data_IF_450196941102
#
_entry.id   IF_450196941102
#
_cell.length_a   1.000
_cell.length_b   1.000
_cell.length_c   1.000
_cell.angle_alpha   90.00
_cell.angle_beta   90.00
_cell.angle_gamma   90.00
#
_symmetry.space_group_name_H-M   'P 1'
#
loop_
_entity.id
_entity.type
_entity.pdbx_description
1 polymer ?
#
# COMPACT_ATOMS: atom_id res chain seq x y z
N UNK A 1 9.15 25.77 -23.17
CA UNK A 1 7.55 25.73 -23.21
C UNK A 1 7.48 25.53 -21.58
N UNK A 2 6.65 25.68 -20.76
CA UNK A 2 6.09 25.83 -19.67
C UNK A 2 6.02 24.30 -19.42
N UNK A 3 6.21 24.02 -18.65
CA UNK A 3 5.18 22.13 -18.47
C UNK A 3 4.62 22.38 -17.77
N UNK A 4 3.36 21.93 -18.70
CA UNK A 4 1.97 21.88 -18.39
C UNK A 4 1.70 20.80 -17.10
N UNK A 5 0.56 21.54 -16.26
CA UNK A 5 0.21 21.08 -14.65
C UNK A 5 -1.07 19.70 -15.00
N UNK A 6 -0.60 18.85 -14.67
CA UNK A 6 -1.33 17.58 -14.46
C UNK A 6 -2.68 18.09 -14.04
N UNK A 7 -3.74 18.09 -14.85
CA UNK A 7 -5.38 18.07 -14.01
C UNK A 7 -6.03 17.41 -12.61
N UNK A 8 -5.23 16.32 -12.73
CA UNK A 8 -5.66 15.40 -11.71
C UNK A 8 -4.84 16.10 -10.36
N UNK A 9 -4.28 16.93 -10.15
CA UNK A 9 -3.99 17.40 -9.33
C UNK A 9 -4.51 18.48 -8.67
N UNK A 10 -5.42 18.71 -9.43
CA UNK A 10 -6.60 19.76 -9.23
C UNK A 10 -7.90 19.29 -8.50
N UNK A 11 -7.89 20.04 -7.15
CA UNK A 11 -9.54 19.69 -6.67
C UNK A 11 -10.81 19.88 -7.63
N UNK A 12 -11.80 19.06 -7.22
CA UNK A 12 -12.85 19.27 -8.17
C UNK A 12 -13.57 20.81 -7.95
N UNK A 13 -13.16 21.61 -6.73
CA UNK A 13 -13.74 23.20 -6.41
C UNK A 13 -12.76 23.94 -7.81
N UNK A 14 -11.40 23.38 -7.77
CA UNK A 14 -10.29 23.97 -8.70
C UNK A 14 -11.00 23.96 -10.22
N UNK A 15 -11.42 22.70 -10.45
CA UNK A 15 -11.75 22.52 -12.11
C UNK A 15 -12.93 23.34 -12.26
N UNK A 16 -13.91 23.42 -11.13
CA UNK A 16 -15.07 24.76 -11.11
C UNK A 16 -14.89 25.91 -11.47
N UNK A 17 -13.71 26.53 -10.93
CA UNK A 17 -13.23 27.92 -10.86
C UNK A 17 -12.09 27.95 -12.12
N UNK A 18 -11.54 27.22 -12.81
CA UNK A 18 -10.87 26.60 -13.68
C UNK A 18 -11.53 27.45 -15.02
N UNK A 19 -12.98 26.31 -15.09
CA UNK A 19 -13.92 26.91 -16.15
C UNK A 19 -14.89 27.98 -16.01
N UNK A 20 -15.14 28.54 -14.24
CA UNK A 20 -15.79 30.15 -14.31
C UNK A 20 -14.55 31.00 -14.95
N UNK A 21 -13.22 30.96 -14.58
CA UNK A 21 -12.46 32.06 -15.19
C UNK A 21 -12.37 32.01 -16.25
N UNK A 22 -12.56 30.77 -17.13
CA UNK A 22 -12.59 31.05 -18.90
C UNK A 22 -14.16 30.95 -19.55
N UNK A 23 -15.01 31.75 -18.64
CA UNK A 23 -16.13 32.08 -19.59
C UNK A 23 -17.09 31.03 -19.72
N UNK A 24 -17.03 29.43 -18.82
CA UNK A 24 -17.50 28.45 -19.07
C UNK A 24 -18.64 28.06 -17.92
N UNK A 25 -19.12 27.37 -17.45
CA UNK A 25 -20.25 27.10 -16.13
C UNK A 25 -19.39 26.05 -15.37
N UNK A 26 -19.74 26.49 -14.27
CA UNK A 26 -18.65 25.39 -12.85
C UNK A 26 -19.48 24.25 -13.42
N UNK A 27 -20.54 23.59 -13.51
CA UNK A 27 -20.61 22.16 -13.58
C UNK A 27 -19.95 21.61 -14.80
N UNK A 28 -18.96 21.76 -15.75
CA UNK A 28 -18.28 21.43 -16.30
C UNK A 28 -17.20 20.63 -15.57
N UNK A 29 -16.72 21.61 -14.22
CA UNK A 29 -15.50 21.29 -14.14
C UNK A 29 -15.92 19.43 -12.98
N UNK A 30 -17.41 19.71 -12.95
CA UNK A 30 -17.77 18.79 -12.04
C UNK A 30 -17.81 16.91 -13.70
N UNK A 31 -18.13 17.28 -14.73
CA UNK A 31 -18.23 16.25 -15.70
C UNK A 31 -16.85 16.21 -16.17
N UNK A 32 -15.67 16.92 -15.84
CA UNK A 32 -14.49 16.41 -16.36
C UNK A 32 -13.83 15.88 -15.21
N UNK A 33 -13.90 15.80 -13.94
CA UNK A 33 -13.80 15.50 -12.80
C UNK A 33 -14.24 13.85 -12.84
N UNK A 34 -15.46 13.68 -13.12
CA UNK A 34 -16.28 12.21 -13.30
C UNK A 34 -14.98 11.41 -14.53
N UNK A 35 -14.92 12.38 -15.77
CA UNK A 35 -13.97 11.79 -16.52
C UNK A 35 -12.89 11.10 -16.12
N UNK A 36 -12.37 11.82 -15.06
CA UNK A 36 -10.43 12.01 -15.03
C UNK A 36 -11.01 10.63 -13.71
N UNK A 37 -11.68 10.31 -12.60
CA UNK A 37 -11.79 9.36 -11.75
C UNK A 37 -12.98 8.41 -11.52
N UNK A 38 -14.03 8.61 -12.01
CA UNK A 38 -15.02 7.93 -12.33
C UNK A 38 -14.91 6.83 -13.76
N UNK A 39 -14.65 7.42 -14.77
CA UNK A 39 -14.51 6.86 -15.80
C UNK A 39 -12.55 6.59 -16.52
N UNK A 40 -12.29 6.99 -15.62
CA UNK A 40 -10.59 7.02 -16.07
C UNK A 40 -10.18 6.78 -17.13
N UNK A 41 -10.35 8.16 -17.90
CA UNK A 41 -9.87 8.25 -18.96
C UNK A 41 -8.05 9.31 -19.00
N UNK A 42 -7.71 8.90 -20.19
CA UNK A 42 -5.98 8.91 -20.52
C UNK A 42 -5.54 10.04 -21.40
N UNK A 43 -6.93 10.53 -22.04
CA UNK A 43 -7.02 11.62 -23.10
C UNK A 43 -8.14 12.53 -23.11
N UNK A 44 -7.84 13.31 -23.08
CA UNK A 44 -9.35 14.87 -23.00
C UNK A 44 -9.82 14.28 -23.94
N UNK A 45 -9.79 13.81 -25.40
CA UNK A 45 -10.55 13.28 -26.60
C UNK A 45 -11.99 12.20 -26.32
N UNK A 46 -11.17 11.46 -24.99
CA UNK A 46 -11.80 10.12 -25.00
C UNK A 46 -13.46 10.96 -23.96
N UNK A 47 -13.31 11.86 -23.34
CA UNK A 47 -14.39 13.02 -23.21
C UNK A 47 -15.52 12.95 -23.74
N UNK A 48 -16.29 12.23 -24.18
CA UNK A 48 -17.05 12.45 -25.64
C UNK A 48 -18.51 13.19 -24.90
N UNK A 49 -18.95 13.63 -23.88
CA UNK A 49 -19.57 14.58 -23.62
C UNK A 49 -19.48 16.10 -23.56
N UNK A 50 -17.83 16.21 -23.63
CA UNK A 50 -17.51 17.75 -23.69
C UNK A 50 -16.99 18.44 -25.40
N UNK A 51 -17.45 19.59 -25.10
CA UNK A 51 -17.15 19.67 -26.70
C UNK A 51 -16.12 19.97 -26.89
N UNK A 52 -15.96 20.04 -28.25
CA UNK A 52 -14.47 20.34 -29.20
C UNK A 52 -13.53 21.14 -28.31
N UNK A 53 -14.40 22.29 -28.63
CA UNK A 53 -13.42 23.36 -28.29
C UNK A 53 -12.87 23.53 -26.50
N UNK A 54 -13.98 22.73 -25.66
CA UNK A 54 -13.72 22.53 -23.77
C UNK A 54 -12.31 21.61 -24.14
N UNK A 55 -12.10 20.64 -25.05
CA UNK A 55 -11.02 19.40 -24.88
C UNK A 55 -10.18 20.30 -25.07
N UNK A 56 -9.42 20.95 -26.19
CA UNK A 56 -8.40 21.52 -27.32
C UNK A 56 -8.02 22.81 -26.01
N UNK A 57 -8.94 23.53 -24.80
CA UNK A 57 -8.45 24.26 -24.15
C UNK A 57 -8.11 23.48 -23.04
N UNK A 58 -8.31 22.56 -22.57
CA UNK A 58 -7.69 21.40 -21.32
C UNK A 58 -6.52 20.82 -21.93
N UNK A 59 -6.44 20.91 -23.12
CA UNK A 59 -5.05 20.01 -23.41
C UNK A 59 -3.88 21.45 -23.92
N UNK A 60 -4.54 22.70 -23.84
CA UNK A 60 -3.66 23.60 -24.08
C UNK A 60 -3.12 23.92 -22.49
N UNK A 61 -3.90 23.87 -21.32
CA UNK A 61 -3.51 24.50 -20.35
C UNK A 61 -2.98 23.19 -19.20
N UNK A 62 -3.42 21.88 -19.81
CA UNK A 62 -3.36 20.70 -18.59
C UNK A 62 -2.46 19.37 -19.73
N UNK A 63 -2.44 18.41 -18.64
CA UNK A 63 -1.66 17.12 -19.26
C UNK A 63 -2.60 16.36 -18.68
N UNK A 64 -2.78 14.86 -18.85
CA UNK A 64 -3.48 13.83 -17.74
C UNK A 64 -1.94 13.13 -17.94
N UNK A 65 -1.20 13.42 -16.51
CA UNK A 65 -0.43 11.76 -16.34
C UNK A 65 -1.18 10.64 -16.30
N UNK A 66 -0.29 9.38 -16.55
CA UNK A 66 -1.12 7.83 -16.04
C UNK A 66 -0.26 7.24 -16.41
N UNK A 67 -0.51 6.10 -15.40
CA UNK A 67 0.66 4.89 -15.27
C UNK A 67 0.68 3.96 -17.01
N UNK A 68 1.38 3.09 -17.08
CA UNK A 68 1.72 2.27 -18.30
C UNK A 68 1.99 1.13 -17.57
N UNK A 69 1.45 -0.04 -17.72
CA UNK A 69 1.49 -1.53 -17.33
C UNK A 69 2.99 -1.80 -18.55
N UNK A 70 3.94 -1.69 -18.23
CA UNK A 70 5.03 -1.96 -19.11
C UNK A 70 5.11 -4.04 -19.11
N UNK A 71 4.62 -4.57 -18.07
CA UNK A 71 5.64 -6.16 -18.16
C UNK A 71 4.62 -6.76 -17.28
N UNK A 72 3.74 -7.85 -17.58
CA UNK A 72 2.86 -8.20 -16.77
C UNK A 72 3.44 -9.81 -16.69
N UNK A 73 3.77 -10.49 -14.86
CA UNK A 73 4.54 -11.68 -14.64
C UNK A 73 3.07 -12.50 -13.97
N UNK A 74 2.67 -13.67 -14.64
CA UNK A 74 1.65 -14.34 -13.80
C UNK A 74 2.46 -15.64 -13.43
N UNK A 75 2.04 -16.01 -11.96
CA UNK A 75 2.07 -17.09 -11.26
C UNK A 75 1.21 -18.21 -11.36
N UNK A 76 1.60 -19.64 -11.38
CA UNK A 76 0.90 -20.96 -10.97
C UNK A 76 -0.12 -20.71 -10.17
N UNK A 77 -0.20 -20.04 -9.12
CA UNK A 77 -1.22 -19.91 -8.09
C UNK A 77 -2.39 -18.42 -8.37
N UNK A 78 -1.95 -18.08 -9.89
CA UNK A 78 -3.26 -17.11 -10.37
C UNK A 78 -2.56 -15.51 -9.69
N UNK A 79 -1.41 -15.54 -8.92
CA UNK A 79 -1.18 -14.25 -8.63
C UNK A 79 -0.09 -13.40 -9.88
N UNK A 80 -0.70 -12.32 -10.06
CA UNK A 80 -0.49 -10.77 -11.15
C UNK A 80 0.78 -10.23 -11.15
N UNK A 81 1.77 -10.21 -11.25
CA UNK A 81 2.97 -9.19 -11.08
C UNK A 81 3.09 -8.13 -12.27
N UNK A 82 2.94 -6.48 -11.81
CA UNK A 82 2.64 -5.85 -12.39
C UNK A 82 4.11 -4.99 -12.56
N UNK A 83 4.86 -4.90 -13.48
CA UNK A 83 5.96 -3.65 -13.56
C UNK A 83 5.01 -2.45 -14.30
N UNK A 84 4.75 -1.61 -13.50
CA UNK A 84 4.35 -0.21 -13.68
C UNK A 84 5.21 1.05 -13.96
N UNK A 85 5.59 1.46 -15.34
CA UNK A 85 6.11 2.68 -15.32
C UNK A 85 5.15 4.07 -14.99
N UNK A 86 5.85 5.18 -14.58
CA UNK A 86 5.29 5.87 -14.25
C UNK A 86 5.60 7.63 -15.41
N UNK A 87 5.13 8.69 -15.46
CA UNK A 87 4.94 9.42 -16.27
C UNK A 87 6.32 10.09 -16.38
N UNK A 88 7.44 9.81 -15.39
CA UNK A 88 8.68 9.69 -15.45
C UNK A 88 9.34 9.17 -15.43
N UNK A 89 9.17 7.85 -16.11
CA UNK A 89 9.73 6.98 -16.58
C UNK A 89 10.63 6.04 -15.48
N UNK A 90 10.18 6.39 -14.39
CA UNK A 90 10.51 5.36 -12.94
C UNK A 90 9.69 4.18 -13.17
N UNK A 91 10.13 3.34 -12.43
CA UNK A 91 9.35 2.19 -12.25
C UNK A 91 8.72 1.53 -11.09
N UNK A 92 7.44 1.08 -10.69
CA UNK A 92 7.17 0.87 -9.53
C UNK A 92 6.38 -0.80 -10.09
N UNK A 93 6.48 -1.90 -8.59
CA UNK A 93 5.17 -2.67 -9.07
C UNK A 93 4.50 -3.16 -8.10
N UNK A 94 3.39 -3.53 -8.39
CA UNK A 94 1.66 -3.90 -7.84
C UNK A 94 1.15 -5.37 -7.90
N UNK A 95 0.35 -5.86 -7.33
CA UNK A 95 0.30 -7.14 -7.48
C UNK A 95 -1.32 -7.54 -7.40
N UNK A 96 -2.00 -7.94 -8.06
CA UNK A 96 -3.04 -8.83 -7.82
C UNK A 96 -2.36 -10.31 -7.37
N UNK A 97 -3.53 -10.22 -6.09
CA UNK A 97 -3.54 -11.54 -5.38
C UNK A 97 -4.56 -12.31 -4.82
N UNK A 98 -5.18 -13.48 -5.44
CA UNK A 98 -6.29 -14.15 -5.91
C UNK A 98 -6.32 -15.03 -4.45
N UNK A 99 -7.19 -15.16 -3.48
CA UNK A 99 -7.45 -16.10 -2.61
C UNK A 99 -8.77 -16.72 -2.55
N UNK A 100 -9.13 -17.62 -2.76
CA UNK A 100 -10.87 -18.10 -2.55
C UNK A 100 -11.34 -17.13 -3.33
N UNK A 101 -12.67 -16.74 -2.43
CA UNK A 101 -13.49 -15.62 -3.38
C UNK A 101 -12.80 -14.45 -3.11
N UNK A 102 -11.84 -14.00 -2.49
CA UNK A 102 -11.06 -12.36 -2.62
C UNK A 102 -10.10 -12.46 -3.55
N UNK A 103 -10.01 -11.26 -4.47
CA UNK A 103 -8.98 -10.81 -4.84
C UNK A 103 -8.57 -9.25 -4.07
N UNK A 104 -7.20 -9.28 -4.34
CA UNK A 104 -6.70 -8.20 -2.98
C UNK A 104 -5.55 -7.62 -4.16
N UNK A 105 -5.40 -6.39 -3.84
CA UNK A 105 -4.37 -5.61 -5.10
C UNK A 105 -3.45 -5.33 -3.76
N UNK A 106 -2.11 -5.29 -4.12
CA UNK A 106 -1.17 -4.55 -3.18
C UNK A 106 -0.19 -3.28 -4.40
N UNK A 107 -0.39 -2.40 -3.93
CA UNK A 107 0.01 -1.31 -4.16
C UNK A 107 1.37 -0.94 -3.80
N UNK A 108 1.95 0.06 -4.38
CA UNK A 108 2.96 0.28 -4.15
C UNK A 108 2.70 2.10 -3.66
N UNK A 109 3.64 2.50 -2.32
CA UNK A 109 3.21 3.93 -2.40
C UNK A 109 4.79 4.86 -2.74
N UNK A 110 5.68 4.35 -2.75
CA UNK A 110 6.94 5.30 -3.22
C UNK A 110 7.78 4.29 -4.51
N UNK A 111 8.80 5.40 -5.19
CA UNK A 111 9.32 4.78 -5.59
C UNK A 111 10.84 4.42 -5.09
N UNK A 112 10.95 3.21 -4.76
CA UNK A 112 12.04 2.96 -3.62
C UNK A 112 11.89 2.88 -2.33
N UNK A 113 12.70 3.04 -1.40
CA UNK A 113 12.11 2.84 -0.16
C UNK A 113 14.13 3.50 0.77
N UNK A 114 13.58 4.37 1.97
CA UNK A 114 14.48 4.89 2.92
C UNK A 114 14.70 3.77 3.85
N UNK A 115 13.90 3.07 4.24
CA UNK A 115 13.77 2.39 5.60
C UNK A 115 14.76 1.51 6.06
N UNK A 116 15.39 1.00 5.21
CA UNK A 116 16.77 0.15 5.17
C UNK A 116 16.71 -1.17 5.99
N UNK A 117 15.43 -2.16 5.69
CA UNK A 117 14.84 -3.25 6.50
C UNK A 117 15.76 -4.19 5.47
N UNK A 118 16.46 -5.09 6.30
CA UNK A 118 17.55 -6.04 5.63
C UNK A 118 16.69 -7.05 5.03
N UNK A 119 15.66 -7.42 5.22
CA UNK A 119 14.77 -8.83 4.15
C UNK A 119 13.96 -8.05 3.29
N UNK A 120 14.20 -7.25 2.65
CA UNK A 120 13.26 -6.39 1.66
C UNK A 120 14.03 -5.92 0.19
N UNK A 121 14.04 -6.38 -0.40
CA UNK A 121 14.27 -6.48 -1.91
C UNK A 121 14.37 -4.47 -2.05
N UNK A 122 12.73 -4.16 -1.94
CA UNK A 122 12.21 -2.81 -2.30
C UNK A 122 13.51 -1.66 -1.22
N UNK A 123 14.37 -2.24 -0.49
CA UNK A 123 15.32 -1.39 0.77
C UNK A 123 16.48 -1.35 -0.23
N UNK A 124 16.93 -2.32 -0.99
CA UNK A 124 17.96 -1.55 -1.78
C UNK A 124 17.98 -1.01 -3.01
N UNK A 125 16.72 -0.43 -3.12
CA UNK A 125 16.54 0.28 -4.10
C UNK A 125 16.98 1.52 -3.93
N UNK A 126 16.77 3.10 -4.47
CA UNK A 126 17.36 3.78 -3.55
C UNK A 126 15.78 4.54 -4.00
N UNK A 127 15.58 5.31 -2.56
CA UNK A 127 14.21 6.08 -2.83
C UNK A 127 14.18 7.23 -3.73
N UNK A 128 13.76 7.55 -4.28
CA UNK A 128 13.74 8.15 -5.51
C UNK A 128 12.49 9.29 -5.53
N UNK A 129 11.33 9.10 -4.97
CA UNK A 129 9.69 10.13 -4.47
C UNK A 129 8.74 9.47 -4.14
N UNK A 130 8.05 10.25 -3.95
CA UNK A 130 6.91 9.43 -3.30
C UNK A 130 5.84 9.17 -4.51
N UNK A 131 5.23 8.68 -4.46
CA UNK A 131 4.01 8.43 -5.75
C UNK A 131 3.05 9.60 -5.57
N UNK A 132 2.35 10.50 -6.21
CA UNK A 132 0.83 10.78 -6.28
C UNK A 132 0.04 9.99 -6.46
N UNK A 133 -1.15 10.65 -5.52
CA UNK A 133 -2.59 10.57 -5.79
C UNK A 133 -3.56 9.24 -6.90
N UNK A 134 -2.78 10.06 -8.07
CA UNK A 134 -3.57 9.61 -9.36
C UNK A 134 -2.39 8.07 -9.26
N UNK A 135 -0.95 8.40 -9.60
CA UNK A 135 -0.52 6.85 -9.61
C UNK A 135 -0.88 5.75 -8.69
N UNK A 136 -0.92 6.26 -7.39
CA UNK A 136 -1.41 5.39 -6.40
C UNK A 136 -3.05 4.71 -6.70
N UNK A 137 -3.83 5.64 -7.27
CA UNK A 137 -5.29 5.25 -7.59
C UNK A 137 -5.65 3.94 -9.25
N UNK A 138 -4.56 5.03 -9.76
CA UNK A 138 -4.19 4.27 -11.04
C UNK A 138 -3.92 2.40 -11.53
N UNK A 139 -3.29 2.16 -10.24
CA UNK A 139 -2.39 1.10 -9.69
C UNK A 139 -3.42 0.38 -9.27
N UNK A 140 -4.57 0.28 -8.49
CA UNK A 140 -5.86 -0.08 -8.14
C UNK A 140 -6.68 -0.29 -9.26
N UNK A 141 -6.68 0.48 -10.22
CA UNK A 141 -7.88 0.66 -11.21
C UNK A 141 -7.41 -0.73 -12.12
N UNK A 142 -6.08 -0.81 -12.54
CA UNK A 142 -5.51 -1.37 -13.36
C UNK A 142 -5.40 -2.94 -13.23
N UNK A 143 -5.54 -3.43 -11.91
CA UNK A 143 -5.30 -4.86 -10.69
C UNK A 143 -6.83 -5.41 -10.90
N UNK A 144 -8.10 -4.02 -10.47
CA UNK A 144 -9.26 -4.25 -10.50
C UNK A 144 -9.95 -4.70 -12.23
N UNK A 145 -9.18 -4.14 -13.38
CA UNK A 145 -9.25 -4.39 -14.54
C UNK A 145 -8.82 -6.00 -14.79
N UNK A 146 -7.41 -6.21 -14.89
CA UNK A 146 -7.00 -7.59 -14.23
C UNK A 146 -8.07 -8.86 -13.20
N UNK A 147 -8.12 -7.92 -12.12
CA UNK A 147 -9.18 -8.96 -11.58
C UNK A 147 -10.76 -10.02 -12.14
N UNK A 148 -11.28 -8.06 -12.57
CA UNK A 148 -12.20 -8.90 -13.77
C UNK A 148 -11.74 -9.69 -15.03
N UNK A 149 -10.87 -9.40 -15.32
CA UNK A 149 -10.18 -10.27 -16.77
C UNK A 149 -10.00 -11.49 -16.73
N UNK A 150 -9.20 -11.48 -15.50
CA UNK A 150 -8.78 -13.20 -15.25
C UNK A 150 -9.20 -13.74 -13.78
N UNK A 151 -9.91 -13.43 -13.09
CA UNK A 151 -11.01 -14.34 -12.28
C UNK A 151 -12.48 -13.84 -12.07
N UNK A 152 -13.25 -13.24 -13.21
CA UNK A 152 -14.01 -12.57 -13.72
C UNK A 152 -14.64 -11.91 -12.12
N UNK A 153 -14.16 -11.32 -10.98
CA UNK A 153 -14.91 -10.95 -10.27
C UNK A 153 -13.77 -9.34 -9.92
N UNK A 154 -14.63 -8.38 -9.13
CA UNK A 154 -14.14 -7.01 -8.77
C UNK A 154 -12.92 -7.39 -8.16
N UNK A 155 -12.19 -6.10 -7.40
CA UNK A 155 -11.32 -6.42 -6.39
C UNK A 155 -12.07 -6.03 -4.88
N UNK A 156 -11.65 -7.37 -4.37
CA UNK A 156 -12.08 -7.01 -3.00
C UNK A 156 -11.08 -6.27 -1.80
N UNK A 157 -10.74 -6.13 -1.90
CA UNK A 157 -9.74 -5.64 -1.10
C UNK A 157 -8.16 -4.74 -1.44
N UNK A 158 -8.04 -3.88 -1.21
CA UNK A 158 -6.39 -3.25 -1.34
C UNK A 158 -5.46 -3.42 0.04
N UNK A 159 -4.05 -3.82 -0.20
CA UNK A 159 -3.37 -3.45 0.83
C UNK A 159 -1.60 -2.76 0.38
N UNK A 160 -1.55 -1.74 1.01
CA UNK A 160 -0.72 -0.68 0.64
C UNK A 160 1.00 -1.64 1.60
N UNK A 161 0.86 -2.39 0.62
CA UNK A 161 2.26 -3.44 1.12
C UNK A 161 3.59 -4.06 0.27
N UNK A 162 3.28 -2.85 -0.92
CA UNK A 162 4.11 -2.69 -2.25
C UNK A 162 5.16 -2.06 -2.19
N UNK A 163 6.26 -1.62 -2.87
CA UNK A 163 7.29 -0.61 -2.60
C UNK A 163 7.03 0.78 -1.54
N UNK A 164 7.71 0.96 -0.85
CA UNK A 164 8.02 2.30 0.26
C UNK A 164 7.16 2.13 1.36
N UNK A 165 7.58 3.13 2.24
CA UNK A 165 6.84 3.12 3.26
C UNK A 165 5.67 4.37 3.21
N UNK A 166 4.58 3.63 3.32
CA UNK A 166 3.29 4.67 3.13
C UNK A 166 2.62 5.81 3.76
N UNK A 167 3.38 6.10 5.49
CA UNK A 167 2.87 6.79 5.93
C UNK A 167 4.30 7.58 5.79
N UNK A 168 5.39 7.50 5.00
CA UNK A 168 6.75 8.77 4.39
C UNK A 168 5.45 9.40 3.48
N UNK A 169 4.75 8.57 2.93
CA UNK A 169 3.83 9.54 1.93
C UNK A 169 2.34 9.60 2.23
N UNK A 170 2.19 9.66 3.34
CA UNK A 170 0.99 9.76 4.17
C UNK A 170 -0.02 10.46 3.84
N UNK A 171 0.20 11.96 2.82
CA UNK A 171 -0.55 12.94 2.35
C UNK A 171 -1.65 12.54 0.91
N UNK A 172 -0.67 12.06 0.61
CA UNK A 172 -0.74 10.96 -0.73
C UNK A 172 -1.84 9.82 -0.81
N UNK A 173 -1.21 9.25 0.22
CA UNK A 173 -1.67 7.98 0.48
C UNK A 173 -3.42 8.18 0.82
N UNK A 174 -3.33 9.41 1.80
CA UNK A 174 -5.03 9.19 1.75
C UNK A 174 -5.73 10.23 1.18
N UNK A 175 -5.37 11.15 -0.09
CA UNK A 175 -5.88 11.66 -0.97
C UNK A 175 -6.22 10.13 -1.79
N UNK A 176 -5.44 9.22 -2.38
CA UNK A 176 -5.64 7.94 -3.12
C UNK A 176 -7.12 7.58 -2.53
N UNK A 177 -6.66 6.48 -1.30
CA UNK A 177 -7.82 6.12 -0.82
C UNK A 177 -8.95 7.32 -0.52
N UNK A 178 -9.24 8.42 -0.40
CA UNK A 178 -10.23 9.08 -0.54
C UNK A 178 -10.97 8.93 -1.84
N UNK A 179 -9.96 8.78 -3.01
CA UNK A 179 -10.80 8.89 -4.04
C UNK A 179 -10.82 7.45 -4.35
N UNK A 180 -10.37 6.63 -3.80
CA UNK A 180 -10.77 4.69 -3.75
C UNK A 180 -12.16 4.36 -3.15
N UNK A 181 -12.19 5.06 -1.89
CA UNK A 181 -13.41 5.14 -1.51
C UNK A 181 -14.91 6.02 -1.57
N UNK A 182 -14.58 6.99 -2.12
CA UNK A 182 -15.54 7.90 -3.16
C UNK A 182 -16.64 7.33 -3.72
N UNK A 183 -17.81 7.88 -3.74
CA UNK A 183 -19.03 6.99 -5.05
C UNK A 183 -18.64 7.43 -6.70
N UNK A 184 -17.29 9.13 -6.73
CA UNK A 184 -17.12 9.48 -7.71
C UNK A 184 -15.94 8.95 -8.18
N UNK A 185 -15.42 7.89 -7.79
CA UNK A 185 -14.59 6.90 -7.99
C UNK A 185 -14.62 5.30 -7.78
N UNK A 186 -14.02 4.33 -7.02
CA UNK A 186 -14.19 3.05 -7.26
C UNK A 186 -15.06 2.84 -6.32
N UNK A 187 -15.93 3.65 -5.41
CA UNK A 187 -16.72 3.23 -4.12
C UNK A 187 -16.35 2.29 -3.17
N UNK A 188 -15.03 2.40 -2.96
CA UNK A 188 -14.92 0.82 -1.96
C UNK A 188 -14.80 1.03 -0.54
N UNK A 189 -15.37 0.46 0.00
CA UNK A 189 -15.62 0.59 1.51
C UNK A 189 -14.37 0.91 1.97
N UNK A 190 -13.73 1.66 2.79
CA UNK A 190 -12.47 1.75 3.76
C UNK A 190 -12.45 0.51 4.73
N UNK A 191 -13.00 0.11 4.88
CA UNK A 191 -12.93 -1.33 5.80
C UNK A 191 -12.24 -2.46 5.21
N UNK A 192 -11.95 -2.07 4.05
CA UNK A 192 -10.96 -3.41 3.06
C UNK A 192 -10.12 -3.36 2.39
N UNK A 193 -9.55 -2.10 3.13
CA UNK A 193 -8.28 -0.99 2.79
C UNK A 193 -7.56 -1.26 4.17
N UNK A 194 -6.08 -2.22 3.84
CA UNK A 194 -5.16 -1.97 5.01
C UNK A 194 -3.83 -1.15 4.51
N UNK A 195 -3.28 -0.02 5.57
CA UNK A 195 -2.31 0.52 5.16
C UNK A 195 -1.27 0.06 6.31
N UNK A 196 -0.07 -0.91 5.49
CA UNK A 196 0.71 -1.45 6.72
C UNK A 196 2.27 -0.32 6.72
N UNK A 197 2.58 -0.34 7.55
CA UNK A 197 3.75 0.52 8.05
C UNK A 197 4.86 -0.60 9.07
N UNK A 198 5.81 0.39 8.99
CA UNK A 198 7.22 0.14 9.39
C UNK A 198 7.17 0.46 11.08
N UNK A 199 6.02 0.74 11.18
CA UNK A 199 5.70 2.37 12.57
C UNK A 199 6.58 3.23 12.39
N UNK A 200 5.91 3.91 12.01
CA UNK A 200 6.32 5.66 12.12
C UNK A 200 4.95 6.28 13.36
N UNK A 201 5.68 6.65 14.63
CA UNK A 201 5.10 6.59 15.61
C UNK A 201 4.21 7.71 15.41
N UNK A 202 4.93 9.21 14.93
CA UNK A 202 3.98 10.38 14.81
C UNK A 202 2.56 10.30 13.49
N UNK A 203 3.00 9.49 12.89
CA UNK A 203 2.20 9.51 11.91
C UNK A 203 0.73 8.78 11.74
N UNK A 204 1.04 7.55 13.00
CA UNK A 204 0.27 6.68 13.77
C UNK A 204 -0.33 7.75 14.72
N UNK A 205 0.31 8.20 14.82
CA UNK A 205 -0.78 9.82 15.95
C UNK A 205 -1.61 10.42 14.54
N UNK A 206 -1.29 10.57 13.77
CA UNK A 206 -1.73 11.66 13.20
C UNK A 206 -2.90 10.79 12.25
N UNK A 207 -2.82 9.76 12.03
CA UNK A 207 -4.07 8.72 11.22
C UNK A 207 -5.31 8.82 12.54
N UNK A 208 -4.78 8.60 13.46
CA UNK A 208 -5.85 8.29 14.53
C UNK A 208 -6.78 9.84 14.84
N UNK A 209 -5.84 10.99 14.82
CA UNK A 209 -6.59 12.09 14.59
C UNK A 209 -7.14 12.88 13.43
N UNK A 210 -6.83 12.40 12.64
CA UNK A 210 -7.38 12.66 11.07
C UNK A 210 -8.26 11.18 11.26
N UNK A 211 -8.68 10.32 12.38
CA UNK A 211 -9.85 9.72 12.00
C UNK A 211 -10.41 8.73 10.98
N UNK A 212 -8.96 7.79 10.06
CA UNK A 212 -9.24 7.13 9.43
C UNK A 212 -9.70 6.45 9.45
N UNK A 213 -10.89 5.83 8.26
CA UNK A 213 -11.52 4.38 8.55
C UNK A 213 -11.05 3.08 7.86
N UNK A 214 -9.75 3.27 7.62
CA UNK A 214 -8.75 2.05 7.11
C UNK A 214 -8.49 1.55 8.10
N UNK A 215 -7.89 -0.44 7.95
CA UNK A 215 -7.49 -0.79 8.88
C UNK A 215 -5.45 -0.63 8.66
N UNK A 216 -5.31 -0.60 10.07
CA UNK A 216 -3.52 -0.40 10.20
C UNK A 216 -3.18 -1.37 10.41
N UNK A 217 -2.09 -2.15 10.01
CA UNK A 217 -1.11 -3.22 9.77
C UNK A 217 0.39 -2.60 10.39
N UNK A 218 1.09 -3.21 11.10
CA UNK A 218 2.27 -2.72 11.45
C UNK A 218 3.49 -4.14 11.50
N UNK A 219 4.36 -3.95 10.74
CA UNK A 219 5.47 -4.87 10.29
C UNK A 219 6.45 -4.35 11.78
N UNK A 220 5.70 -5.66 12.28
CA UNK A 220 6.51 -5.75 13.53
C UNK A 220 8.11 -6.05 13.76
N UNK A 221 8.01 -7.80 13.35
CA UNK A 221 8.88 -8.28 13.01
C UNK A 221 9.63 -8.37 14.30
N UNK A 222 9.96 -8.34 15.19
CA UNK A 222 10.06 -8.44 16.88
C UNK A 222 10.03 -7.45 17.92
N UNK A 223 9.53 -7.89 18.92
CA UNK A 223 9.05 -6.73 20.25
C UNK A 223 10.31 -6.83 20.87
N UNK A 224 11.59 -7.87 20.36
CA UNK A 224 12.85 -6.88 21.52
C UNK A 224 13.66 -5.80 20.27
N UNK A 225 13.92 -4.68 21.25
CA UNK A 225 14.64 -3.53 20.86
C UNK A 225 15.46 -3.98 19.62
N UNK A 226 16.84 -4.72 20.35
CA UNK A 226 17.74 -4.92 19.61
C UNK A 226 17.42 -5.79 18.66
N UNK A 227 17.23 -6.85 18.52
CA UNK A 227 16.68 -7.56 17.75
C UNK A 227 15.65 -6.88 16.52
N UNK A 228 14.68 -6.08 16.76
CA UNK A 228 14.55 -5.55 15.58
C UNK A 228 14.98 -4.45 15.37
N UNK A 229 16.14 -3.55 15.73
CA UNK A 229 17.29 -2.71 15.23
C UNK A 229 18.26 -3.46 14.27
N UNK A 230 18.76 -4.74 14.27
CA UNK A 230 19.65 -5.59 13.72
C UNK A 230 18.67 -6.14 11.92
N UNK A 231 17.35 -6.06 11.95
CA UNK A 231 16.51 -6.22 10.78
C UNK A 231 16.00 -4.88 10.11
N UNK A 232 15.64 -4.30 10.88
CA UNK A 232 14.74 -2.76 10.52
C UNK A 232 15.56 -1.79 11.52
N UNK A 233 17.14 -1.67 11.01
CA UNK A 233 17.97 -0.05 11.04
C UNK A 233 16.95 0.92 11.72
N UNK A 234 16.47 1.46 10.96
CA UNK A 234 15.00 2.51 11.21
C UNK A 234 14.74 2.49 12.70
N UNK A 235 14.66 1.43 13.08
CA UNK A 235 14.10 1.26 14.78
C UNK A 235 14.80 2.01 15.96
N UNK A 236 16.30 2.18 15.47
CA UNK A 236 16.71 3.38 16.67
C UNK A 236 16.35 4.88 16.36
N UNK A 237 15.47 5.09 15.35
CA UNK A 237 15.12 6.36 15.41
C UNK A 237 13.53 6.04 15.55
N UNK A 238 12.95 5.06 15.66
CA UNK A 238 11.52 4.88 15.69
C UNK A 238 11.44 3.59 16.81
N UNK A 239 12.16 3.56 18.64
CA UNK A 239 12.51 2.45 19.36
C UNK A 239 10.65 1.91 19.56
N UNK A 240 10.70 0.48 19.98
CA UNK A 240 9.50 -0.24 20.11
C UNK A 240 8.40 0.56 21.34
N UNK A 241 9.09 1.47 22.27
CA UNK A 241 8.34 2.03 23.61
C UNK A 241 7.79 3.25 22.68
N UNK A 242 8.59 3.85 21.83
CA UNK A 242 7.55 5.24 21.31
C UNK A 242 6.69 4.34 20.04
N UNK A 243 6.66 3.20 19.44
CA UNK A 243 6.12 2.45 18.48
C UNK A 243 4.37 2.18 19.70
N UNK A 244 4.84 1.70 20.92
CA UNK A 244 3.73 1.14 21.93
C UNK A 244 2.91 1.90 22.03
N UNK A 245 3.33 3.52 22.38
CA UNK A 245 2.95 4.41 23.10
C UNK A 245 1.61 5.37 21.52
N UNK A 246 2.34 5.43 20.43
CA UNK A 246 1.64 5.49 18.97
C UNK A 246 0.25 4.62 18.89
N UNK A 247 0.80 2.99 19.19
CA UNK A 247 -0.93 2.39 19.31
C UNK A 247 -1.75 2.27 19.90
N UNK A 248 -1.10 2.59 21.17
CA UNK A 248 -1.92 2.23 22.32
C UNK A 248 -2.87 4.06 21.82
N UNK A 249 -2.27 5.38 21.81
CA UNK A 249 -2.96 6.27 21.23
C UNK A 249 -3.72 5.78 20.20
N UNK A 250 -3.68 5.35 19.10
CA UNK A 250 -4.08 4.52 17.85
C UNK A 250 -5.91 4.18 18.72
N UNK A 251 -5.36 2.71 19.04
CA UNK A 251 -6.54 1.92 19.75
C UNK A 251 -7.74 3.28 20.42
N UNK A 252 -6.73 3.83 21.50
CA UNK A 252 -7.82 4.93 22.40
C UNK A 252 -8.99 5.78 21.32
N UNK A 253 -8.25 6.62 20.24
CA UNK A 253 -9.13 7.18 19.64
C UNK A 253 -9.86 6.33 18.45
N UNK A 254 -9.65 5.41 17.73
CA UNK A 254 -10.40 4.36 17.07
C UNK A 254 -10.96 3.59 17.53
N UNK A 255 -10.59 2.56 18.25
CA UNK A 255 -11.26 1.31 18.36
C UNK A 255 -10.70 0.59 17.41
N UNK A 256 -10.31 0.46 16.47
CA UNK A 256 -9.27 -0.43 15.47
C UNK A 256 -8.57 -1.19 16.37
N UNK A 257 -8.89 -2.14 15.98
CA UNK A 257 -7.90 -3.53 16.40
C UNK A 257 -6.63 -3.52 15.43
N UNK A 258 -5.12 -3.69 15.98
CA UNK A 258 -4.02 -3.89 15.24
C UNK A 258 -3.67 -5.14 14.17
N UNK A 259 -3.20 -4.67 13.44
CA UNK A 259 -2.56 -5.98 12.72
C UNK A 259 -0.94 -6.06 12.85
N UNK A 260 -0.01 -7.34 13.71
CA UNK A 260 0.98 -7.08 13.47
C UNK A 260 1.09 -8.41 12.36
N UNK A 261 2.15 -8.04 11.31
CA UNK A 261 2.85 -8.38 10.16
C UNK A 261 4.28 -9.13 11.12
N UNK A 262 3.79 -10.38 11.21
CA UNK A 262 5.62 -10.75 11.53
C UNK A 262 6.42 -12.25 11.05
N UNK A 263 7.13 -11.93 10.90
CA UNK A 263 8.08 -13.19 10.04
C UNK A 263 9.08 -13.55 10.89
N UNK A 264 8.87 -14.91 10.90
CA UNK A 264 10.05 -15.69 12.13
C UNK A 264 11.05 -16.08 11.31
N UNK A 265 12.74 -15.68 11.73
CA UNK A 265 13.42 -16.34 10.85
C UNK A 265 14.20 -17.26 11.99
N UNK A 266 15.11 -18.36 10.97
CA UNK A 266 15.94 -19.07 11.82
C UNK A 266 17.36 -18.33 12.64
N UNK A 267 17.19 -18.82 13.89
CA UNK A 267 18.43 -18.30 14.59
C UNK A 267 18.61 -17.03 15.07
N UNK A 268 17.32 -16.22 14.46
CA UNK A 268 16.83 -14.75 15.02
C UNK A 268 16.43 -14.00 15.40
N UNK A 269 14.96 -14.88 15.73
CA UNK A 269 13.83 -14.61 16.25
C UNK A 269 12.81 -15.57 16.63
N UNK A 270 13.42 -17.09 16.56
CA UNK A 270 12.46 -18.14 16.84
C UNK A 270 12.40 -19.06 18.14
N UNK A 271 12.88 -18.18 19.04
CA UNK A 271 13.15 -19.08 20.48
C UNK A 271 11.88 -18.65 21.30
N UNK A 272 11.52 -19.43 22.50
CA UNK A 272 10.52 -18.79 23.38
C UNK A 272 10.58 -17.29 23.93
N UNK A 273 11.89 -17.26 24.48
CA UNK A 273 12.20 -15.18 24.49
C UNK A 273 11.53 -14.63 23.49
N UNK A 274 11.32 -14.72 22.56
CA UNK A 274 10.90 -13.61 21.00
C UNK A 274 9.29 -13.75 21.06
N UNK A 275 8.92 -14.81 20.98
CA UNK A 275 7.12 -14.95 21.29
C UNK A 275 6.47 -14.51 22.75
N UNK A 276 7.42 -14.28 23.42
CA UNK A 276 6.85 -14.02 24.88
C UNK A 276 6.84 -12.67 24.92
N UNK A 277 7.90 -11.83 24.16
CA UNK A 277 8.01 -10.41 23.60
C UNK A 277 6.89 -10.31 23.32
N UNK A 278 6.21 -10.98 22.30
CA UNK A 278 5.44 -10.68 21.05
C UNK A 278 4.04 -10.44 22.21
N UNK A 279 3.97 -12.07 22.74
CA UNK A 279 2.98 -11.90 23.96
C UNK A 279 2.53 -10.55 24.64
N UNK A 280 3.43 -9.94 25.00
CA UNK A 280 3.59 -9.02 25.97
C UNK A 280 3.45 -7.66 25.30
N UNK A 281 4.26 -7.38 24.25
CA UNK A 281 3.40 -6.55 23.38
C UNK A 281 2.37 -6.48 22.81
N UNK A 282 1.65 -7.47 22.37
CA UNK A 282 -0.12 -7.58 21.91
C UNK A 282 -0.78 -7.14 22.81
N UNK A 283 -0.53 -6.97 24.30
CA UNK A 283 -1.44 -6.48 25.47
C UNK A 283 -1.40 -4.88 25.46
N UNK A 284 -0.71 -4.20 25.10
CA UNK A 284 -0.57 -3.07 24.77
C UNK A 284 -2.40 -2.32 24.28
N UNK A 285 -2.43 -3.32 23.14
CA UNK A 285 -3.74 -2.87 22.32
C UNK A 285 -4.48 -4.02 21.78
N UNK A 286 -5.73 -4.25 21.93
CA UNK A 286 -6.29 -5.12 20.99
C UNK A 286 -5.92 -5.43 19.43
N UNK A 287 -5.16 -6.32 19.39
CA UNK A 287 -4.80 -7.08 17.91
C UNK A 287 -4.43 -8.63 17.82
N UNK A 288 -4.16 -8.17 16.30
CA UNK A 288 -4.21 -10.13 16.25
C UNK A 288 -2.36 -9.91 15.20
N UNK A 289 -2.04 -11.56 15.29
CA UNK A 289 -0.84 -11.35 14.54
C UNK A 289 -0.89 -12.13 13.53
N UNK A 290 -0.35 -11.81 11.79
CA UNK A 290 -0.29 -12.33 11.01
C UNK A 290 1.56 -12.99 11.19
N UNK A 291 1.68 -14.59 11.02
CA UNK A 291 2.92 -14.88 11.03
C UNK A 291 3.09 -15.22 8.89
N UNK A 292 3.89 -14.41 9.17
CA UNK A 292 4.40 -14.24 7.88
C UNK A 292 5.21 -15.59 6.79
N UNK A 293 5.29 -15.53 5.69
CA UNK A 293 6.54 -16.97 5.75
C UNK A 293 7.48 -15.98 4.92
N UNK A 294 8.97 -16.50 5.71
CA UNK A 294 9.71 -15.51 4.71
C UNK A 294 9.74 -16.25 3.41
N UNK A 295 10.22 -14.68 2.12
CA UNK A 295 10.63 -14.56 1.04
C UNK A 295 12.03 -14.37 0.55
N UNK A 296 13.22 -15.33 0.37
CA UNK A 296 14.17 -14.79 0.16
C UNK A 296 14.38 -13.77 -0.92
N UNK A 297 15.44 -12.91 -0.34
CA UNK A 297 15.90 -11.79 -1.40
C UNK A 297 17.04 -12.30 -2.06
N UNK A 298 17.72 -11.91 -3.00
CA UNK A 298 19.09 -12.03 -3.33
C UNK A 298 20.10 -12.16 -2.91
N UNK A 299 20.31 -11.72 -1.74
CA UNK A 299 21.34 -11.70 -0.77
C UNK A 299 21.92 -12.62 0.42
N UNK A 300 20.48 -13.54 0.53
CA UNK A 300 20.97 -14.36 1.38
C UNK A 300 21.02 -14.60 2.55
N UNK A 301 20.91 -13.17 3.50
CA UNK A 301 21.59 -13.32 4.63
C UNK A 301 20.13 -13.97 5.73
N UNK A 302 19.43 -14.15 5.60
CA UNK A 302 18.18 -15.05 5.97
C UNK A 302 17.34 -16.06 6.03
N UNK A 303 17.28 -16.84 6.67
CA UNK A 303 16.31 -17.93 6.60
C UNK A 303 15.18 -18.49 7.07
N UNK A 304 14.26 -19.09 6.57
CA UNK A 304 13.03 -19.08 6.79
C UNK A 304 13.44 -19.58 8.40
N UNK A 305 12.38 -19.34 9.22
CA UNK A 305 12.21 -20.35 10.57
C UNK A 305 11.81 -21.78 10.20
N UNK A 306 12.59 -23.00 11.19
CA UNK A 306 11.95 -24.17 11.01
C UNK A 306 10.21 -23.80 11.02
N UNK A 307 9.57 -25.04 11.13
CA UNK A 307 8.02 -25.37 11.39
C UNK A 307 7.51 -25.87 12.63
N UNK A 308 9.03 -25.74 13.66
CA UNK A 308 8.72 -26.49 15.11
C UNK A 308 8.73 -25.03 15.82
N UNK A 309 9.40 -24.45 15.10
CA UNK A 309 9.38 -22.99 15.51
C UNK A 309 7.62 -21.87 15.39
N UNK A 310 7.11 -22.36 14.57
CA UNK A 310 6.28 -21.66 13.60
C UNK A 310 4.54 -22.03 14.48
N UNK A 311 4.78 -23.50 14.64
CA UNK A 311 4.13 -24.27 15.38
C UNK A 311 4.06 -23.53 17.42
N UNK A 312 5.26 -23.30 17.61
CA UNK A 312 5.35 -22.95 18.86
C UNK A 312 4.83 -21.87 18.94
N UNK A 313 4.96 -20.56 18.07
CA UNK A 313 4.17 -19.49 17.93
C UNK A 313 2.87 -19.28 18.04
N UNK A 314 2.40 -20.16 17.11
CA UNK A 314 1.23 -20.45 17.17
C UNK A 314 0.18 -20.90 18.35
N UNK A 315 0.89 -21.89 19.10
CA UNK A 315 0.47 -22.40 20.28
C UNK A 315 0.58 -21.38 21.70
N UNK A 316 1.58 -20.36 21.61
CA UNK A 316 1.96 -19.46 22.80
C UNK A 316 1.05 -18.54 22.30
N UNK A 317 0.83 -18.05 21.15
CA UNK A 317 -0.34 -16.97 21.25
C UNK A 317 -1.23 -17.54 21.20
N UNK A 318 -2.07 -18.16 20.82
CA UNK A 318 -3.34 -19.00 20.99
C UNK A 318 -3.68 -18.82 22.60
N UNK A 319 -2.20 -19.61 23.27
CA UNK A 319 -2.94 -19.75 24.48
C UNK A 319 -3.07 -18.26 25.63
N UNK A 320 -2.49 -17.57 25.22
CA UNK A 320 -2.64 -16.10 25.38
C UNK A 320 -3.93 -15.43 24.56
N UNK A 321 -4.75 -16.07 24.42
CA UNK A 321 -5.96 -15.20 23.94
C UNK A 321 -5.90 -14.45 22.70
N UNK A 322 -4.63 -14.61 21.41
CA UNK A 322 -4.15 -13.45 20.66
C UNK A 322 -4.53 -14.37 19.05
N UNK A 323 -5.65 -13.79 18.47
CA UNK A 323 -6.28 -13.99 17.24
C UNK A 323 -4.90 -14.09 16.65
N UNK A 324 -3.51 -15.31 15.73
CA UNK A 324 -2.89 -15.88 15.14
C UNK A 324 -3.58 -16.45 13.66
N UNK A 325 -3.14 -15.94 12.34
CA UNK A 325 -2.75 -16.78 11.10
C UNK A 325 -1.64 -16.80 10.61
N UNK A 326 -1.46 -18.09 10.07
CA UNK A 326 -0.33 -18.49 9.57
C UNK A 326 -0.16 -18.05 7.76
N UNK A 327 -0.01 -16.73 7.37
CA UNK A 327 -0.09 -16.68 5.48
C UNK A 327 1.22 -17.00 4.89
N UNK A 328 0.50 -17.91 4.11
CA UNK A 328 1.31 -19.05 2.89
C UNK A 328 1.75 -17.52 2.26
N UNK A 329 2.58 -17.56 1.49
CA UNK A 329 2.79 -16.13 0.59
C UNK A 329 2.62 -16.82 -0.64
N UNK A 330 2.16 -15.88 -1.93
CA UNK A 330 1.78 -16.03 -3.32
C UNK A 330 2.66 -15.63 -4.17
N UNK A 331 2.91 -16.13 -5.63
CA UNK A 331 3.41 -15.45 -6.71
C UNK A 331 5.04 -15.54 -6.49
N UNK A 332 5.45 -16.73 -5.30
CA UNK A 332 6.90 -16.83 -5.19
C UNK A 332 7.62 -16.94 -6.31
N UNK A 333 7.16 -18.17 -7.32
CA UNK A 333 7.81 -18.19 -8.88
C UNK A 333 7.99 -17.10 -9.86
N UNK A 334 7.35 -15.54 -9.48
CA UNK A 334 7.55 -14.08 -9.58
C UNK A 334 8.17 -13.25 -8.87
N UNK A 335 8.63 -13.32 -7.81
CA UNK A 335 9.34 -12.62 -7.36
C UNK A 335 8.15 -11.72 -6.67
N UNK A 336 6.87 -12.35 -6.22
CA UNK A 336 5.50 -11.41 -6.10
C UNK A 336 5.35 -11.21 -4.72
N UNK A 337 6.03 -12.04 -4.09
CA UNK A 337 5.52 -12.20 -2.27
C UNK A 337 6.23 -10.82 -1.37
N UNK A 338 5.51 -10.94 -0.21
CA UNK A 338 5.83 -9.97 0.39
C UNK A 338 7.31 -9.45 0.57
N UNK A 339 8.05 -8.20 0.09
CA UNK A 339 9.82 -7.79 0.38
C UNK A 339 10.23 -8.66 -0.84
N UNK A 340 10.04 -9.02 -1.89
CA UNK A 340 10.45 -9.77 -2.90
C UNK A 340 10.54 -8.00 -4.48
N UNK A 341 9.29 -7.49 -4.06
CA UNK A 341 9.58 -6.30 -4.69
C UNK A 341 10.53 -5.61 -5.46
N UNK A 342 11.32 -5.46 -6.70
CA UNK A 342 12.97 -5.01 -6.56
C UNK A 342 12.82 -4.42 -8.24
N UNK A 343 11.73 -4.22 -8.99
CA UNK A 343 11.61 -3.62 -10.42
C UNK A 343 12.59 -4.99 -11.45
N UNK A 344 12.98 -6.06 -10.78
CA UNK A 344 13.45 -7.08 -11.74
C UNK A 344 13.12 -6.93 -13.26
N UNK A 345 13.53 -7.52 -13.66
CA UNK A 345 13.37 -7.37 -15.45
C UNK A 345 12.85 -8.96 -15.71
#
# INVERSE_FOLDING_TARGET
MKKKKDIRALSKEQLRDFFVANGDKAFRGNQVYEWLWGKVVYSFDDMTNISKATREMLQENFVINHIEVDNIQRSKDGTVKNAVRLHDGLVVESVLIPTGTRTTACVSSQVGCSLDCKFCATSRLKRMRNLNPDEIYDQVVAIDNESRLYHNRPLSNIVFMGMGEPLMNYNNVLKAIDKITSDEGLGMSPKRIVVSTSGVPKMIKKMADDKVKFKLAVSLHSAIDEVRTTIMPFNETFPLNDLREALQYWYAATKNRITYEYVVWDGINDKRKDVNALVEFCKFAPSKVNLIEYNPIDDGEFQQAKPQAIDMYVKVLEANNITVTVRRSRGKDIDAACGQLANKK
#
